data_IF_150825855787
#
_entry.id   IF_150825855787
#
_cell.length_a   1.000
_cell.length_b   1.000
_cell.length_c   1.000
_cell.angle_alpha   90.00
_cell.angle_beta   90.00
_cell.angle_gamma   90.00
#
_symmetry.space_group_name_H-M   'P 1'
#
loop_
_entity.id
_entity.type
_entity.pdbx_description
1 polymer ?
#
# COMPACT_ATOMS: atom_id res chain seq x y z
N UNK A 1 4.18 -9.59 -14.81
CA UNK A 1 3.12 -9.01 -15.97
C UNK A 1 3.24 -7.32 -14.89
N UNK A 2 3.15 -6.39 -15.71
CA UNK A 2 2.55 -5.35 -14.89
C UNK A 2 1.05 -5.06 -14.59
N UNK A 3 1.22 -4.58 -13.25
CA UNK A 3 -0.55 -4.42 -12.93
C UNK A 3 -1.43 -3.93 -13.77
N UNK A 4 -0.86 -3.12 -14.43
CA UNK A 4 -1.46 -2.68 -15.44
C UNK A 4 -2.04 -3.83 -17.03
N UNK A 5 -3.15 -3.12 -16.93
CA UNK A 5 -4.54 -2.06 -16.76
C UNK A 5 -5.21 -2.42 -15.78
N UNK A 6 -4.89 -2.94 -15.28
CA UNK A 6 -6.09 -3.95 -13.98
C UNK A 6 -5.71 -3.07 -12.49
N UNK A 7 -4.13 -2.43 -12.75
CA UNK A 7 -3.90 -1.19 -11.47
C UNK A 7 -2.83 -0.40 -11.99
N UNK A 8 -3.42 0.90 -12.56
CA UNK A 8 -2.10 2.10 -12.77
C UNK A 8 -1.84 2.83 -11.84
N UNK A 9 -2.21 2.64 -10.66
CA UNK A 9 -1.83 3.44 -9.66
C UNK A 9 -0.32 3.27 -8.96
N UNK A 10 0.80 3.45 -8.24
CA UNK A 10 1.91 3.57 -7.67
C UNK A 10 1.75 3.34 -6.53
N UNK A 11 0.45 3.25 -5.90
CA UNK A 11 0.10 3.35 -4.44
C UNK A 11 1.14 2.48 -3.85
N UNK A 12 2.39 2.60 -2.95
CA UNK A 12 3.10 2.16 -2.11
C UNK A 12 2.42 1.99 -0.82
N UNK A 13 1.24 2.57 -0.29
CA UNK A 13 0.48 1.89 0.81
C UNK A 13 -0.18 0.52 0.42
N UNK A 14 -0.42 -0.31 -0.45
CA UNK A 14 -0.65 -1.07 -0.96
C UNK A 14 0.45 -2.04 -0.67
N UNK A 15 1.66 -2.05 -1.70
CA UNK A 15 2.79 -2.39 -2.08
C UNK A 15 3.77 -2.58 -0.99
N UNK A 16 3.51 -1.83 0.03
CA UNK A 16 3.87 -1.48 1.42
C UNK A 16 3.33 -2.74 2.67
N UNK A 17 2.06 -2.44 2.49
CA UNK A 17 0.73 -3.66 3.22
C UNK A 17 1.20 -4.94 2.26
N UNK A 18 1.20 -4.96 1.63
CA UNK A 18 1.26 -6.69 1.24
C UNK A 18 2.78 -7.34 0.93
N UNK A 19 3.49 -6.94 0.52
CA UNK A 19 5.28 -7.12 -0.13
C UNK A 19 6.19 -6.33 0.70
N UNK A 20 5.93 -5.55 1.36
CA UNK A 20 6.66 -4.65 2.16
C UNK A 20 7.79 -3.55 1.84
N UNK A 21 7.18 -3.51 0.68
CA UNK A 21 7.82 -2.55 -0.71
C UNK A 21 7.38 -0.84 0.03
N UNK A 22 8.57 -0.23 0.01
CA UNK A 22 8.60 1.41 0.68
C UNK A 22 7.80 1.71 1.55
N UNK A 23 7.97 0.60 2.19
CA UNK A 23 6.67 0.56 3.72
C UNK A 23 6.56 1.56 4.76
N UNK A 24 6.18 2.82 4.23
CA UNK A 24 5.98 3.84 5.02
C UNK A 24 5.68 4.40 6.19
N UNK A 25 4.28 3.58 6.00
CA UNK A 25 3.38 2.93 7.30
C UNK A 25 3.69 1.87 8.32
N UNK A 26 4.86 1.00 7.67
CA UNK A 26 4.83 0.25 8.88
C UNK A 26 4.41 -1.05 8.94
N UNK A 27 3.65 -1.50 7.71
CA UNK A 27 3.21 -2.48 7.67
C UNK A 27 3.43 -3.85 8.51
N UNK A 28 3.40 -4.74 8.89
CA UNK A 28 3.44 -6.03 9.21
C UNK A 28 3.01 -6.75 7.43
N UNK A 29 4.20 -6.46 6.34
CA UNK A 29 3.63 -7.50 5.31
C UNK A 29 3.01 -9.16 5.52
N UNK A 30 2.35 -9.01 4.50
CA UNK A 30 1.97 -10.34 4.07
C UNK A 30 3.21 -11.57 3.38
N UNK A 31 2.92 -11.01 2.46
CA UNK A 31 4.62 -11.41 1.80
C UNK A 31 5.62 -11.06 1.44
N UNK A 32 6.34 -11.01 2.14
CA UNK A 32 7.61 -10.20 1.63
C UNK A 32 8.64 -11.20 1.44
N UNK A 33 9.54 -11.27 0.63
CA UNK A 33 10.95 -11.30 0.45
C UNK A 33 10.77 -12.60 0.17
N UNK A 34 9.62 -13.08 -0.43
CA UNK A 34 9.34 -14.57 -0.78
C UNK A 34 10.63 -15.28 -1.84
N UNK A 35 11.10 -14.35 -2.32
CA UNK A 35 11.85 -15.01 -4.16
C UNK A 35 10.66 -15.25 -4.62
N UNK A 36 11.02 -15.97 -6.02
CA UNK A 36 9.75 -16.66 -7.25
C UNK A 36 9.32 -17.62 -6.46
N UNK A 37 8.24 -18.12 -7.24
CA UNK A 37 7.29 -19.40 -6.73
C UNK A 37 8.71 -20.77 -6.83
N UNK A 38 8.92 -21.32 -6.23
CA UNK A 38 9.78 -22.99 -6.57
C UNK A 38 9.08 -23.33 -7.85
N UNK A 39 7.87 -23.65 -8.25
CA UNK A 39 7.03 -24.15 -9.39
C UNK A 39 7.12 -22.96 -10.07
N UNK A 40 7.34 -21.48 -10.59
CA UNK A 40 7.94 -20.91 -11.50
C UNK A 40 7.89 -21.38 -12.85
N UNK A 41 7.26 -20.92 -13.98
CA UNK A 41 7.69 -21.32 -15.40
C UNK A 41 9.25 -21.59 -16.17
N UNK A 42 9.34 -21.56 -16.44
CA UNK A 42 11.09 -21.55 -17.10
C UNK A 42 10.95 -20.24 -17.77
N UNK A 43 9.56 -19.73 -18.50
CA UNK A 43 9.29 -18.80 -18.78
C UNK A 43 9.50 -17.29 -18.10
N UNK A 44 8.62 -17.34 -16.76
CA UNK A 44 8.94 -16.64 -16.14
C UNK A 44 10.04 -16.52 -15.02
N UNK A 45 11.03 -17.67 -14.85
CA UNK A 45 12.15 -17.49 -14.55
C UNK A 45 13.32 -16.59 -15.70
N UNK A 46 12.97 -16.98 -16.43
CA UNK A 46 13.41 -16.21 -17.88
C UNK A 46 13.18 -14.69 -18.00
N UNK A 47 12.31 -14.24 -17.87
CA UNK A 47 11.55 -13.36 -18.18
C UNK A 47 11.94 -11.81 -16.90
N UNK A 48 12.08 -12.86 -15.47
CA UNK A 48 12.61 -11.93 -14.10
C UNK A 48 14.41 -11.82 -14.52
N UNK A 49 15.12 -12.97 -14.97
CA UNK A 49 17.00 -13.11 -15.12
C UNK A 49 17.32 -11.98 -16.21
N UNK A 50 15.90 -12.19 -16.94
CA UNK A 50 16.18 -10.77 -18.52
C UNK A 50 15.85 -9.96 -17.73
N UNK A 51 15.04 -8.79 -16.94
CA UNK A 51 14.57 -7.97 -16.41
C UNK A 51 15.74 -7.30 -15.43
N UNK A 52 15.81 -8.83 -14.34
CA UNK A 52 17.19 -8.12 -13.27
C UNK A 52 18.54 -7.98 -14.04
N UNK A 53 18.97 -8.94 -15.12
CA UNK A 53 20.58 -8.58 -16.07
C UNK A 53 20.10 -6.43 -16.41
N UNK A 54 18.79 -6.52 -16.68
CA UNK A 54 19.03 -4.84 -18.10
C UNK A 54 19.08 -3.94 -16.93
N UNK A 55 18.11 -4.03 -15.10
CA UNK A 55 18.03 -3.17 -14.35
C UNK A 55 18.61 -3.54 -13.51
N UNK A 56 20.44 -3.27 -12.84
CA UNK A 56 20.41 -3.76 -11.58
C UNK A 56 19.70 -3.18 -10.02
N UNK A 57 18.72 -2.45 -10.29
CA UNK A 57 17.54 -1.33 -9.73
C UNK A 57 16.51 -2.91 -9.36
N UNK A 58 16.45 -3.87 -10.14
CA UNK A 58 16.08 -4.99 -9.81
C UNK A 58 15.83 -5.57 -8.19
N UNK A 59 15.45 -5.07 -7.28
CA UNK A 59 16.08 -5.56 -5.77
C UNK A 59 15.04 -6.62 -4.74
N UNK A 60 14.24 -7.48 -5.51
CA UNK A 60 13.75 -8.81 -5.26
C UNK A 60 12.48 -8.93 -5.96
N UNK A 61 12.44 -9.96 -5.70
CA UNK A 61 10.56 -10.74 -5.98
C UNK A 61 10.27 -11.63 -4.83
N UNK A 62 8.88 -11.52 -4.84
CA UNK A 62 8.10 -12.16 -4.02
C UNK A 62 6.57 -12.61 -4.77
N UNK A 63 5.74 -13.32 -4.17
CA UNK A 63 4.34 -13.50 -4.50
C UNK A 63 3.39 -14.30 -3.13
N UNK A 64 1.90 -13.99 -3.34
CA UNK A 64 0.94 -14.33 -2.60
C UNK A 64 0.15 -14.91 -3.66
N UNK A 65 -0.84 -15.74 -2.42
CA UNK A 65 -1.61 -17.03 -3.30
C UNK A 65 -2.95 -16.47 -3.07
N UNK A 66 -3.64 -16.72 -3.72
CA UNK A 66 -5.28 -16.20 -3.70
C UNK A 66 -5.69 -16.56 -2.36
N UNK A 67 -5.54 -17.30 -1.74
CA UNK A 67 -6.50 -17.90 -0.41
C UNK A 67 -5.25 -17.32 0.39
N UNK A 68 -4.07 -16.91 0.57
CA UNK A 68 -3.79 -15.87 1.42
C UNK A 68 -4.55 -14.34 0.99
N UNK A 69 -4.49 -13.68 -0.23
CA UNK A 69 -5.18 -12.62 -0.30
C UNK A 69 -6.76 -12.55 0.27
N UNK A 70 -7.67 -13.57 0.03
CA UNK A 70 -9.08 -13.85 0.43
C UNK A 70 -9.06 -13.92 1.78
N UNK A 71 -8.38 -14.42 2.49
CA UNK A 71 -8.32 -14.73 4.00
C UNK A 71 -7.70 -13.57 4.67
N UNK A 72 -7.49 -12.62 3.93
CA UNK A 72 -6.59 -11.47 4.46
C UNK A 72 -7.78 -10.79 5.88
N UNK A 73 -7.09 -10.70 7.03
CA UNK A 73 -7.75 -9.73 8.19
C UNK A 73 -7.44 -8.33 7.80
N UNK A 74 -8.78 -7.28 6.67
CA UNK A 74 -8.77 -6.40 6.47
C UNK A 74 -8.71 -5.34 7.37
N UNK A 75 -9.30 -5.42 8.76
CA UNK A 75 -8.85 -4.52 9.57
C UNK A 75 -7.54 -4.47 10.69
N UNK A 76 -6.42 -5.08 9.97
CA UNK A 76 -5.45 -4.96 10.62
C UNK A 76 -4.78 -3.34 10.17
N UNK A 77 -4.08 -2.79 11.18
CA UNK A 77 -3.35 -1.30 11.23
C UNK A 77 -2.12 -1.60 11.07
N UNK A 78 -1.76 -0.67 10.24
CA UNK A 78 0.30 -0.10 9.96
C UNK A 78 0.17 -0.10 11.57
N UNK A 79 1.81 0.29 11.67
CA UNK A 79 2.33 0.83 12.86
C UNK A 79 2.24 2.08 13.18
N UNK A 80 1.94 3.06 11.90
CA UNK A 80 1.76 3.98 12.22
C UNK A 80 0.35 4.51 13.04
N UNK A 81 0.10 5.34 13.51
CA UNK A 81 -1.49 6.02 13.86
C UNK A 81 -2.37 6.18 13.05
N UNK A 82 -2.04 7.09 11.96
CA UNK A 82 -2.42 7.00 10.91
C UNK A 82 -1.91 8.14 9.63
N UNK A 83 -2.56 8.64 8.53
CA UNK A 83 -1.88 9.53 7.92
C UNK A 83 -2.93 11.23 7.87
N UNK A 84 -2.03 12.00 7.73
CA UNK A 84 -2.38 13.20 7.41
C UNK A 84 -2.17 13.52 6.44
N UNK A 85 -3.45 13.69 5.40
CA UNK A 85 -3.43 14.73 4.26
C UNK A 85 -3.90 15.99 4.33
N UNK A 86 -2.90 16.74 3.81
CA UNK A 86 -2.75 18.20 3.48
C UNK A 86 -3.26 18.43 1.84
N UNK A 87 -4.11 19.06 1.81
CA UNK A 87 -4.58 19.41 0.47
C UNK A 87 -4.39 20.91 0.03
N UNK A 88 -3.76 22.14 -0.19
CA UNK A 88 -3.27 23.35 -0.15
C UNK A 88 -4.26 23.63 -1.76
N UNK A 89 -4.72 25.03 -1.01
CA UNK A 89 -6.03 25.58 -1.67
C UNK A 89 -5.78 25.98 -3.16
N UNK A 90 -4.45 26.68 -3.18
CA UNK A 90 -3.60 26.79 -4.31
C UNK A 90 -3.05 26.00 -5.66
N UNK A 91 -3.07 24.75 -5.14
CA UNK A 91 -2.67 23.69 -5.57
C UNK A 91 -3.33 22.30 -5.82
N UNK A 92 -3.53 21.64 -6.55
CA UNK A 92 -4.18 20.31 -6.97
C UNK A 92 -3.56 19.19 -6.23
N UNK A 93 -2.28 19.60 -5.73
CA UNK A 93 -1.37 18.51 -4.94
C UNK A 93 -2.18 17.83 -3.76
N UNK A 94 -1.62 16.50 -3.30
CA UNK A 94 -2.16 15.71 -1.77
C UNK A 94 -1.14 15.42 -1.39
N UNK A 95 -0.52 16.18 -0.02
CA UNK A 95 0.76 15.78 0.74
C UNK A 95 0.18 14.95 1.52
N UNK A 96 1.12 13.91 2.18
CA UNK A 96 0.91 12.99 3.07
C UNK A 96 1.89 12.79 3.82
N UNK A 97 1.46 12.74 5.00
CA UNK A 97 2.40 12.18 6.31
C UNK A 97 2.21 11.11 7.25
N UNK A 98 2.99 10.36 7.11
CA UNK A 98 2.84 9.58 8.06
C UNK A 98 2.65 10.48 10.11
N UNK A 99 2.18 9.75 10.65
CA UNK A 99 1.82 10.06 11.99
C UNK A 99 1.62 9.11 12.62
N UNK A 100 2.69 9.13 13.50
CA UNK A 100 2.95 8.53 15.22
C UNK A 100 2.90 8.75 16.61
N UNK A 101 3.40 9.10 17.57
CA UNK A 101 2.78 9.36 18.65
C UNK A 101 3.30 10.77 18.92
N UNK A 102 4.06 11.67 17.39
CA UNK A 102 3.18 13.15 17.58
C UNK A 102 2.99 13.70 16.11
N UNK A 103 2.87 15.19 16.60
CA UNK A 103 2.19 15.72 15.17
C UNK A 103 3.64 16.12 14.79
N UNK A 104 3.81 15.87 13.29
CA UNK A 104 5.02 16.56 12.83
C UNK A 104 5.15 17.77 12.68
N UNK A 105 6.43 18.35 13.26
CA UNK A 105 6.79 19.60 13.72
C UNK A 105 6.65 20.43 12.59
N UNK A 106 7.20 20.27 11.01
CA UNK A 106 6.93 21.24 10.08
C UNK A 106 5.42 21.74 10.29
N UNK A 107 4.34 20.80 10.05
CA UNK A 107 2.90 20.60 9.73
C UNK A 107 2.14 21.74 11.02
N UNK A 108 2.65 21.50 12.34
CA UNK A 108 2.20 22.22 13.36
C UNK A 108 2.97 23.86 13.46
N UNK A 109 3.81 24.02 12.79
CA UNK A 109 4.66 25.23 12.65
C UNK A 109 4.16 25.50 11.61
N UNK A 110 3.25 25.19 9.94
CA UNK A 110 2.89 25.24 9.12
C UNK A 110 1.33 25.85 9.01
N UNK A 111 0.96 25.08 9.71
CA UNK A 111 -0.66 24.92 10.00
C UNK A 111 -1.36 25.15 11.90
N UNK A 112 -0.52 24.78 12.26
CA UNK A 112 -0.78 25.05 13.54
C UNK A 112 -1.19 23.96 14.33
N UNK A 113 -1.69 24.08 15.82
CA UNK A 113 -1.97 22.73 16.40
C UNK A 113 -2.94 22.30 15.82
N UNK A 114 -3.12 20.79 15.50
CA UNK A 114 -4.62 20.18 14.89
C UNK A 114 -5.71 20.35 16.39
N UNK A 115 -6.73 20.39 15.87
CA UNK A 115 -8.25 20.45 16.51
C UNK A 115 -8.24 19.50 17.65
N UNK A 116 -7.85 18.47 17.43
CA UNK A 116 -7.43 17.25 18.25
C UNK A 116 -6.82 17.24 19.14
N UNK A 117 -6.21 18.33 19.63
CA UNK A 117 -5.34 18.53 20.64
C UNK A 117 -3.51 18.43 20.16
N UNK A 118 -2.72 18.65 21.24
CA UNK A 118 -1.49 18.52 21.41
C UNK A 118 -0.72 17.09 21.00
N UNK A 119 -1.52 15.95 21.01
CA UNK A 119 -1.17 14.88 20.26
C UNK A 119 -2.41 14.01 19.56
N UNK A 120 -1.76 12.91 18.91
CA UNK A 120 -2.41 12.34 17.90
C UNK A 120 -2.61 10.96 18.51
N UNK A 121 -2.39 10.44 19.99
CA UNK A 121 -2.56 9.44 21.01
C UNK A 121 -4.15 9.31 20.92
N UNK A 122 -4.95 8.85 20.60
CA UNK A 122 -6.29 9.21 20.66
C UNK A 122 -7.08 9.46 20.06
N UNK A 123 -6.23 10.38 19.03
CA UNK A 123 -7.13 11.41 18.32
C UNK A 123 -8.40 10.59 17.50
N UNK A 124 -9.37 11.26 17.03
CA UNK A 124 -10.22 10.34 15.98
C UNK A 124 -9.97 11.24 14.78
N UNK A 125 -10.45 10.68 13.87
CA UNK A 125 -10.28 10.96 12.33
C UNK A 125 -11.34 12.42 11.99
N UNK A 126 -10.27 13.19 11.26
CA UNK A 126 -10.97 14.47 11.60
C UNK A 126 -10.69 15.70 10.00
N UNK A 127 -11.49 16.31 9.76
CA UNK A 127 -10.76 17.18 8.84
C UNK A 127 -11.38 17.96 8.93
N UNK A 128 -10.28 19.60 8.71
CA UNK A 128 -10.37 20.62 9.50
C UNK A 128 -9.75 21.87 8.49
N UNK A 129 -10.12 23.11 8.22
CA UNK A 129 -9.53 24.09 7.68
C UNK A 129 -8.62 25.16 8.60
N UNK A 130 -7.11 24.81 8.02
CA UNK A 130 -5.94 25.27 8.61
C UNK A 130 -5.89 26.78 7.05
N UNK A 131 -4.88 27.41 7.57
CA UNK A 131 -4.56 29.17 6.85
C UNK A 131 -3.75 27.50 5.58
N UNK A 132 -4.67 28.08 4.30
CA UNK A 132 -4.07 28.08 2.82
C UNK A 132 -4.62 26.71 2.44
N UNK A 133 -5.13 25.54 3.29
CA UNK A 133 -5.09 24.42 3.39
C UNK A 133 -6.48 24.07 3.72
N UNK A 134 -6.65 22.34 3.44
CA UNK A 134 -7.38 21.56 4.29
C UNK A 134 -6.82 20.30 4.81
N UNK A 135 -6.51 20.06 5.77
CA UNK A 135 -6.32 18.94 6.78
C UNK A 135 -7.37 17.91 6.60
N UNK A 136 -6.55 16.71 6.92
CA UNK A 136 -7.61 15.33 6.84
C UNK A 136 -6.88 14.25 7.71
N UNK A 137 -6.99 14.19 9.23
CA UNK A 137 -6.49 12.96 9.50
C UNK A 137 -7.21 11.94 9.61
N UNK A 138 -6.65 10.59 9.34
CA UNK A 138 -7.10 9.29 10.01
C UNK A 138 -6.56 8.29 10.22
N UNK A 139 -6.84 7.08 10.50
CA UNK A 139 -6.08 5.70 10.97
C UNK A 139 -6.26 5.18 10.05
N UNK A 140 -5.35 4.42 9.33
CA UNK A 140 -5.42 3.28 8.66
C UNK A 140 -6.12 1.73 8.57
N UNK A 141 -6.66 0.86 7.92
CA UNK A 141 -6.96 0.27 8.09
C UNK A 141 -6.43 -0.84 6.40
N UNK A 142 -6.15 -2.14 6.32
CA UNK A 142 -6.06 -2.70 5.10
C UNK A 142 -7.13 -2.60 3.91
N UNK A 143 -8.26 -2.81 4.52
CA UNK A 143 -8.99 -2.24 3.73
C UNK A 143 -9.14 -0.46 3.12
N UNK A 144 -8.55 0.16 4.05
CA UNK A 144 -8.59 1.84 3.10
C UNK A 144 -7.48 1.57 1.85
N UNK A 145 -6.64 0.42 1.94
CA UNK A 145 -5.55 0.84 0.51
C UNK A 145 -5.52 -0.86 0.00
N UNK A 146 -6.10 -1.61 0.28
CA UNK A 146 -6.38 -2.84 -0.56
C UNK A 146 -8.42 -2.95 -0.96
N UNK A 147 -8.94 -2.39 -0.67
CA UNK A 147 -10.34 -2.30 -0.42
C UNK A 147 -11.20 -1.64 -1.76
N UNK A 148 -12.51 -1.68 -1.89
CA UNK A 148 -13.06 -0.60 -2.85
C UNK A 148 -12.94 0.68 -3.35
N UNK A 149 -12.87 1.19 -4.64
CA UNK A 149 -11.87 2.09 -4.61
C UNK A 149 -10.28 2.20 -4.87
N UNK A 150 -9.73 1.47 -4.34
CA UNK A 150 -8.27 1.26 -4.66
C UNK A 150 -7.79 1.16 -5.67
N UNK A 151 -8.67 0.13 -6.64
CA UNK A 151 -7.68 -0.91 -7.71
C UNK A 151 -8.10 -1.89 -7.67
N UNK A 152 -7.54 -2.39 -6.09
CA UNK A 152 -7.02 -3.48 -5.84
C UNK A 152 -8.41 -4.42 -6.11
N UNK A 153 -9.64 -4.00 -6.16
CA UNK A 153 -10.90 -4.72 -6.23
C UNK A 153 -10.48 -5.55 -7.66
N UNK A 154 -9.94 -4.82 -8.82
CA UNK A 154 -10.15 -5.56 -9.85
C UNK A 154 -9.15 -7.10 -10.22
N UNK A 155 -7.68 -6.85 -9.37
CA UNK A 155 -6.87 -7.75 -8.96
C UNK A 155 -7.13 -8.72 -8.34
N UNK A 156 -7.83 -8.34 -7.47
CA UNK A 156 -8.90 -9.60 -6.39
C UNK A 156 -9.49 -10.38 -7.44
N UNK A 157 -10.89 -9.78 -8.03
CA UNK A 157 -11.30 -10.41 -9.39
C UNK A 157 -11.26 -11.19 -10.02
N UNK A 158 -9.62 -10.76 -10.86
CA UNK A 158 -9.43 -11.67 -12.16
C UNK A 158 -8.59 -12.73 -11.12
N UNK A 159 -8.01 -12.74 -10.23
CA UNK A 159 -7.47 -13.50 -9.43
C UNK A 159 -8.46 -14.69 -8.49
N UNK A 160 -9.81 -14.10 -8.26
CA UNK A 160 -10.52 -15.03 -8.13
C UNK A 160 -11.45 -15.99 -9.25
N UNK A 161 -11.48 -15.17 -9.97
CA UNK A 161 -11.91 -15.69 -11.73
C UNK A 161 -11.43 -17.14 -12.05
N UNK A 162 -9.71 -16.93 -11.87
CA UNK A 162 -8.87 -17.64 -12.09
C UNK A 162 -8.91 -18.88 -11.24
N UNK A 163 -8.82 -18.73 -9.97
CA UNK A 163 -8.72 -19.29 -8.65
C UNK A 163 -10.35 -20.43 -8.55
N UNK A 164 -11.63 -20.18 -9.06
CA UNK A 164 -12.37 -20.93 -9.28
C UNK A 164 -11.93 -22.45 -10.40
N UNK A 165 -11.33 -21.87 -11.43
CA UNK A 165 -10.52 -23.24 -12.52
C UNK A 165 -9.45 -24.04 -11.82
N UNK A 166 -8.56 -23.10 -11.17
CA UNK A 166 -7.12 -23.32 -10.46
C UNK A 166 -7.02 -24.26 -9.00
N UNK A 167 -8.52 -23.36 -8.26
CA UNK A 167 -8.25 -23.58 -6.87
C UNK A 167 -7.68 -22.37 -6.25
N UNK A 168 -7.96 -22.15 -4.79
CA UNK A 168 -7.26 -21.01 -4.10
C UNK A 168 -5.69 -20.59 -3.96
N UNK A 169 -5.22 -22.24 -3.98
CA UNK A 169 -3.81 -21.57 -3.95
C UNK A 169 -2.58 -22.08 -5.19
N UNK A 170 -3.82 -22.29 -6.14
CA UNK A 170 -3.36 -22.61 -7.74
C UNK A 170 -3.17 -21.62 -8.74
N UNK A 171 -3.00 -20.24 -7.82
CA UNK A 171 -3.46 -18.79 -8.68
C UNK A 171 -2.68 -17.98 -7.49
N UNK A 172 -1.29 -17.54 -8.28
CA UNK A 172 -0.34 -16.10 -7.86
C UNK A 172 -0.32 -14.94 -7.87
N UNK A 173 0.10 -13.90 -7.18
CA UNK A 173 0.54 -12.79 -7.96
C UNK A 173 1.65 -12.71 -7.55
N UNK A 174 2.57 -12.86 -8.74
CA UNK A 174 4.07 -12.58 -8.68
C UNK A 174 4.25 -11.46 -8.85
N UNK A 175 5.24 -10.78 -8.30
CA UNK A 175 5.81 -9.15 -8.14
C UNK A 175 7.14 -9.25 -7.96
N UNK A 176 7.98 -8.76 -9.21
CA UNK A 176 9.29 -8.02 -8.51
C UNK A 176 9.29 -6.54 -9.18
N UNK A 177 10.28 -5.43 -7.91
CA UNK A 177 10.81 -4.67 -7.85
C UNK A 177 12.09 -3.93 -8.52
N UNK A 178 11.73 -2.77 -9.31
CA UNK A 178 12.71 -1.70 -9.74
C UNK A 178 13.29 -0.90 -8.00
#
# INVERSE_FOLDING_TARGET
>A
MPLYPLYDDQDYDAFGCLFGVRNRLGWTPVAAGRGLPADASEQVRADHERLAHLDGAVRGCTWVSWAELRDLDMTVRPAARGVLRIRPDRDSSIHQHRIDDQWPEEVVRSYGVPPMGDSPVGAPAGRWRAPGATLEYGPLTRLDVLGPGTGWEHVFEVMRALARRFGPDGVRLVVWFD
#
